data_IF_372434169664
#
_entry.id   IF_372434169664
#
_cell.length_a   1.000
_cell.length_b   1.000
_cell.length_c   1.000
_cell.angle_alpha   90.00
_cell.angle_beta   90.00
_cell.angle_gamma   90.00
#
_symmetry.space_group_name_H-M   'P 1'
#
loop_
_entity.id
_entity.type
_entity.pdbx_description
1 polymer ?
#
# COMPACT_ATOMS: atom_id res chain seq x y z
N UNK A 1 -10.99 17.68 6.65
CA UNK A 1 -10.34 17.02 5.89
C UNK A 1 -8.99 16.25 6.20
N UNK A 2 -9.11 14.88 6.33
CA UNK A 2 -7.57 13.64 7.07
C UNK A 2 -6.67 13.77 6.34
N UNK A 3 -6.39 13.80 6.70
CA UNK A 3 -4.41 14.15 6.04
C UNK A 3 -3.46 12.76 6.63
N UNK A 4 -3.77 11.53 5.79
CA UNK A 4 -2.46 10.15 6.05
C UNK A 4 -1.27 11.13 5.37
N UNK A 5 -0.04 10.47 5.92
CA UNK A 5 0.69 11.07 6.40
C UNK A 5 1.42 9.62 5.49
N UNK A 6 3.16 10.44 4.24
CA UNK A 6 3.65 9.78 2.63
C UNK A 6 3.99 8.40 4.46
N UNK A 7 4.46 7.49 3.51
CA UNK A 7 4.96 6.16 4.03
C UNK A 7 5.73 5.54 3.02
N UNK A 8 6.76 4.88 3.80
CA UNK A 8 8.23 4.51 2.99
C UNK A 8 7.24 3.05 2.68
N UNK A 9 7.74 2.46 1.87
CA UNK A 9 7.36 1.20 0.74
C UNK A 9 8.42 0.24 1.41
N UNK A 10 8.15 -0.69 1.88
CA UNK A 10 9.09 -1.71 2.62
C UNK A 10 9.84 -2.55 1.58
N UNK A 11 8.95 -2.90 0.12
CA UNK A 11 9.79 -3.25 -0.75
C UNK A 11 10.59 -2.06 -1.70
N UNK A 12 10.18 -1.40 -1.90
CA UNK A 12 10.97 -0.38 -2.99
C UNK A 12 11.42 0.81 -2.46
N UNK A 13 11.83 0.85 -1.22
CA UNK A 13 12.17 2.11 -0.41
C UNK A 13 11.61 3.32 -0.34
N UNK A 14 10.44 3.36 -1.81
CA UNK A 14 10.06 4.62 -1.87
C UNK A 14 9.06 5.05 -1.02
N UNK A 15 8.51 6.00 -1.03
CA UNK A 15 7.68 6.88 -0.41
C UNK A 15 6.06 6.76 -1.32
N UNK A 16 5.58 6.65 -0.41
CA UNK A 16 3.79 6.41 -0.76
C UNK A 16 3.07 7.65 -0.85
N UNK A 17 2.03 8.00 -1.76
CA UNK A 17 1.49 9.53 -1.75
C UNK A 17 0.87 9.48 -0.14
N UNK A 18 0.70 11.14 0.07
CA UNK A 18 0.19 11.65 1.40
C UNK A 18 -1.57 11.56 0.49
N UNK A 19 -2.61 10.85 1.39
CA UNK A 19 -3.73 10.84 0.58
C UNK A 19 -4.93 11.58 1.55
N UNK A 20 -6.04 12.67 1.14
CA UNK A 20 -6.54 13.35 2.04
C UNK A 20 -7.97 12.73 1.63
N UNK A 21 -8.21 12.79 2.65
CA UNK A 21 -9.75 12.10 2.51
C UNK A 21 -10.68 12.31 3.66
N UNK A 22 -12.28 12.78 3.38
CA UNK A 22 -13.05 13.16 4.35
C UNK A 22 -13.02 12.06 5.71
N UNK A 23 -13.21 11.02 5.44
CA UNK A 23 -13.34 9.67 6.22
C UNK A 23 -12.53 8.51 6.37
N UNK A 24 -11.53 8.21 7.02
CA UNK A 24 -10.55 7.22 6.61
C UNK A 24 -10.70 5.70 6.94
N UNK A 25 -11.47 5.42 6.11
CA UNK A 25 -12.31 3.93 6.09
C UNK A 25 -10.69 2.82 6.68
N UNK A 26 -11.62 1.58 7.25
CA UNK A 26 -10.29 0.48 8.15
C UNK A 26 -9.71 -0.20 7.14
N UNK A 27 -8.14 -0.18 6.46
CA UNK A 27 -7.81 -1.15 5.38
C UNK A 27 -7.22 -2.58 6.31
N UNK A 28 -8.23 -3.48 6.05
CA UNK A 28 -7.90 -4.80 6.26
C UNK A 28 -7.20 -5.63 4.89
N UNK A 29 -7.79 -5.06 3.41
CA UNK A 29 -7.36 -6.35 1.92
C UNK A 29 -6.17 -4.36 1.69
N UNK A 30 -6.08 -5.33 0.43
CA UNK A 30 -4.99 -4.64 -0.42
C UNK A 30 -5.92 -3.49 -1.09
N UNK A 31 -6.90 -4.06 -1.24
CA UNK A 31 -7.87 -2.97 -2.52
C UNK A 31 -8.48 -2.27 -1.30
N UNK A 32 -8.48 -2.26 0.20
CA UNK A 32 -8.94 -0.75 1.06
C UNK A 32 -8.00 0.15 1.29
N UNK A 33 -6.83 -0.27 0.91
CA UNK A 33 -5.74 0.39 1.58
C UNK A 33 -5.58 1.57 0.03
N UNK A 34 -5.53 2.82 0.75
CA UNK A 34 -5.70 4.21 -0.06
C UNK A 34 -4.29 4.84 -0.47
N UNK A 35 -3.22 4.17 0.38
CA UNK A 35 -1.75 4.38 0.22
C UNK A 35 -1.03 2.58 -0.68
N UNK A 36 -0.81 3.04 -1.87
CA UNK A 36 -0.93 1.54 -2.54
C UNK A 36 0.70 1.88 -2.94
N UNK A 37 1.91 1.11 -3.34
CA UNK A 37 2.95 1.34 -4.10
C UNK A 37 2.60 0.66 -5.26
N UNK A 38 2.96 1.45 -6.90
CA UNK A 38 2.14 1.29 -7.67
C UNK A 38 3.41 -0.13 -8.70
N UNK A 39 4.54 -0.09 -7.69
CA UNK A 39 5.76 -1.05 -8.21
C UNK A 39 5.99 -2.33 -7.39
N UNK A 40 5.14 -2.18 -6.04
CA UNK A 40 5.43 -3.44 -5.57
C UNK A 40 3.83 -4.05 -5.22
N UNK A 41 3.11 -3.72 -5.70
CA UNK A 41 1.52 -3.56 -5.18
C UNK A 41 1.50 -3.99 -3.36
N UNK A 42 2.10 -3.03 -2.97
CA UNK A 42 2.16 -3.09 -1.59
C UNK A 42 1.09 -2.43 -1.35
N UNK A 43 0.20 -2.69 0.06
CA UNK A 43 -0.75 -1.66 0.47
C UNK A 43 -0.05 -1.02 1.97
N UNK A 44 -0.27 -0.22 2.09
CA UNK A 44 -0.20 0.45 3.64
C UNK A 44 -1.51 0.62 4.35
N UNK A 45 -2.00 0.52 5.39
CA UNK A 45 -3.20 0.22 5.83
C UNK A 45 -3.64 2.23 6.31
N UNK A 46 -4.66 2.19 6.46
CA UNK A 46 -5.16 3.51 6.50
C UNK A 46 -4.81 4.88 7.63
N UNK A 47 -3.96 4.16 8.57
CA UNK A 47 -4.11 4.37 10.29
C UNK A 47 -3.54 6.18 9.97
N UNK A 48 -3.39 6.50 10.89
CA UNK A 48 -3.30 8.43 10.73
C UNK A 48 -2.20 8.47 10.90
N UNK A 49 -1.44 7.48 12.52
CA UNK A 49 -0.02 7.68 12.78
C UNK A 49 0.89 6.83 11.93
N UNK A 50 1.41 7.13 12.04
CA UNK A 50 2.33 6.50 11.03
C UNK A 50 3.19 5.02 11.61
N UNK A 51 3.46 4.82 13.04
CA UNK A 51 3.75 4.26 13.60
C UNK A 51 2.74 2.68 13.74
N UNK A 52 1.67 2.95 13.44
CA UNK A 52 0.42 2.18 13.39
C UNK A 52 0.34 1.89 12.07
N UNK A 53 1.15 2.21 11.04
CA UNK A 53 0.75 1.73 9.46
C UNK A 53 1.06 0.31 9.42
N UNK A 54 0.54 -0.78 9.34
CA UNK A 54 0.99 -1.73 9.02
C UNK A 54 1.00 -1.93 7.35
N UNK A 55 1.66 -2.94 6.57
CA UNK A 55 1.51 -3.00 5.33
C UNK A 55 1.34 -4.62 5.28
N UNK A 56 0.12 -4.70 3.64
CA UNK A 56 -0.36 -5.74 3.70
C UNK A 56 0.10 -5.85 1.96
N UNK A 57 0.82 -7.64 2.00
CA UNK A 57 1.96 -7.76 0.67
C UNK A 57 0.96 -8.52 -0.31
N UNK A 58 1.09 -8.25 -1.23
CA UNK A 58 0.41 -8.69 -2.39
C UNK A 58 0.75 -10.36 -2.18
N UNK A 59 -0.13 -11.33 -2.55
CA UNK A 59 0.15 -12.97 -3.12
C UNK A 59 1.55 -13.15 -3.72
N UNK A 60 2.47 -13.93 -3.04
CA UNK A 60 3.86 -14.08 -3.81
C UNK A 60 2.95 -14.74 -4.95
N UNK A 61 3.80 -13.61 -6.13
CA UNK A 61 3.11 -14.26 -7.42
C UNK A 61 3.56 -15.94 -7.81
N UNK A 62 3.06 -16.92 -8.19
CA UNK A 62 3.65 -17.83 -8.48
C UNK A 62 4.10 -17.95 -9.61
N UNK A 63 5.01 -19.01 -10.27
CA UNK A 63 5.68 -18.51 -11.69
C UNK A 63 5.01 -18.31 -12.68
N UNK A 64 3.70 -19.06 -12.70
CA UNK A 64 2.62 -19.02 -13.67
C UNK A 64 2.20 -17.55 -14.08
N UNK A 65 2.49 -16.74 -13.72
CA UNK A 65 1.82 -15.06 -13.94
C UNK A 65 2.96 -14.01 -15.05
N UNK A 66 4.27 -15.40 -14.91
CA UNK A 66 5.44 -14.41 -15.83
C UNK A 66 5.12 -14.53 -17.38
N UNK A 67 4.68 -13.37 -18.26
CA UNK A 67 4.55 -13.58 -19.73
C UNK A 67 5.73 -14.28 -19.77
N UNK A 68 5.65 -15.26 -20.77
CA UNK A 68 6.82 -16.03 -21.47
C UNK A 68 8.01 -15.49 -21.85
N UNK A 69 8.72 -15.26 -21.56
CA UNK A 69 10.29 -14.48 -22.14
C UNK A 69 10.24 -15.00 -23.28
N UNK A 70 9.67 -13.83 -24.23
CA UNK A 70 10.14 -13.70 -25.74
C UNK A 70 11.39 -14.25 -26.14
#
# INVERSE_FOLDING_TARGET
MVKLPKVRCPGCGKFMAAVAVKVVPPANKLEDCLRRCAKCDIGATNAKSPAKVKFIFPPPKTREELPPAA
#
